data_IF_560028239159
#
_entry.id   IF_560028239159
#
_cell.length_a   1.000
_cell.length_b   1.000
_cell.length_c   1.000
_cell.angle_alpha   90.00
_cell.angle_beta   90.00
_cell.angle_gamma   90.00
#
_symmetry.space_group_name_H-M   'P 1'
#
loop_
_entity.id
_entity.type
_entity.pdbx_description
1 polymer ?
#
# COMPACT_ATOMS: atom_id res chain seq x y z
N UNK A 1 -20.93 16.30 -16.73
CA UNK A 1 -19.56 15.74 -16.66
C UNK A 1 -19.26 14.71 -16.32
N UNK A 2 -19.12 13.38 -17.28
CA UNK A 2 -19.21 12.12 -16.53
C UNK A 2 -17.75 11.88 -16.29
N UNK A 3 -17.75 11.40 -15.15
CA UNK A 3 -16.41 10.75 -14.47
C UNK A 3 -15.81 9.50 -15.06
N UNK A 4 -15.31 9.74 -16.09
CA UNK A 4 -14.51 8.08 -16.83
C UNK A 4 -14.07 7.34 -15.80
N UNK A 5 -13.90 6.41 -15.33
CA UNK A 5 -14.11 5.70 -13.75
C UNK A 5 -13.13 4.63 -14.73
N UNK A 6 -11.54 4.89 -14.80
CA UNK A 6 -10.63 4.11 -15.37
C UNK A 6 -10.03 2.79 -14.09
N UNK A 7 -9.81 1.00 -14.53
CA UNK A 7 -9.51 0.52 -14.30
C UNK A 7 -8.87 1.03 -13.21
N UNK A 8 -8.53 0.54 -11.41
CA UNK A 8 -6.89 0.76 -10.83
C UNK A 8 -5.96 0.16 -11.93
N UNK A 9 -4.86 0.86 -11.75
CA UNK A 9 -3.50 0.42 -12.68
C UNK A 9 -2.76 -0.05 -11.65
N UNK A 10 -1.43 -0.81 -11.45
CA UNK A 10 -0.40 -1.38 -10.50
C UNK A 10 -0.16 0.01 -9.96
N UNK A 11 -0.01 1.46 -10.16
CA UNK A 11 0.37 2.23 -9.75
C UNK A 11 -0.37 2.88 -8.74
N UNK A 12 -1.62 2.68 -8.69
CA UNK A 12 -2.74 2.74 -8.17
C UNK A 12 -2.75 2.15 -6.70
N UNK A 13 -2.34 1.10 -6.83
CA UNK A 13 -2.05 0.16 -5.76
C UNK A 13 -1.22 -0.08 -4.62
N UNK A 14 -1.24 0.13 -3.64
CA UNK A 14 -0.02 0.16 -2.31
C UNK A 14 -0.42 -1.47 -1.45
N UNK A 15 0.67 -2.35 -1.43
CA UNK A 15 0.49 -3.50 -0.42
C UNK A 15 1.45 -2.68 0.75
N UNK A 16 0.25 -3.60 2.10
CA UNK A 16 0.98 -2.74 3.29
C UNK A 16 0.96 -4.20 4.09
N UNK A 17 1.98 -4.42 4.67
CA UNK A 17 1.79 -5.55 5.57
C UNK A 17 3.02 -5.45 6.91
N UNK A 18 2.73 -5.38 8.37
CA UNK A 18 3.35 -5.07 9.48
C UNK A 18 4.28 -3.52 9.57
N UNK A 19 3.12 -3.09 9.24
CA UNK A 19 3.51 -1.11 8.68
C UNK A 19 4.34 -0.73 8.21
N UNK A 20 5.19 -1.79 7.27
CA UNK A 20 5.49 -1.64 5.96
C UNK A 20 4.51 -1.23 4.29
N UNK A 21 4.97 -0.17 3.98
CA UNK A 21 4.29 -0.24 2.51
C UNK A 21 5.62 -1.00 1.43
N UNK A 22 5.28 -1.71 0.67
CA UNK A 22 5.80 -2.59 -0.48
C UNK A 22 6.01 -2.13 -1.62
N UNK A 23 7.49 -1.55 -2.03
CA UNK A 23 7.79 -1.29 -3.45
C UNK A 23 7.79 -2.20 -4.77
N UNK A 24 7.15 -2.21 -5.78
CA UNK A 24 7.10 -3.15 -6.66
C UNK A 24 8.28 -3.68 -7.28
N UNK A 25 9.21 -2.66 -7.03
CA UNK A 25 10.97 -3.24 -7.35
C UNK A 25 11.25 -4.38 -6.24
N UNK A 26 10.86 -4.23 -5.30
CA UNK A 26 11.31 -5.56 -3.80
C UNK A 26 10.77 -6.58 -4.02
N UNK A 27 11.33 -7.71 -3.59
CA UNK A 27 10.66 -9.44 -3.15
C UNK A 27 9.67 -8.99 -1.75
N UNK A 28 8.88 -10.05 -1.89
CA UNK A 28 7.93 -10.61 -0.57
C UNK A 28 9.17 -10.57 0.78
N UNK A 29 10.32 -11.40 -0.05
CA UNK A 29 11.40 -11.94 1.17
C UNK A 29 12.10 -10.37 1.66
N UNK A 30 12.41 -9.24 1.47
CA UNK A 30 13.09 -8.45 2.23
C UNK A 30 11.95 -7.70 2.83
N UNK A 31 10.61 -7.97 3.21
CA UNK A 31 9.76 -7.49 4.18
C UNK A 31 9.47 -8.09 5.03
N UNK A 32 9.77 -9.64 4.89
CA UNK A 32 8.94 -10.80 6.05
C UNK A 32 10.54 -10.28 7.41
N UNK A 33 8.79 -10.49 8.34
CA UNK A 33 10.25 -10.05 9.59
C UNK A 33 10.30 -11.14 10.21
N UNK A 34 11.36 -11.77 11.05
CA UNK A 34 12.42 -12.72 11.43
C UNK A 34 11.07 -13.08 12.08
N UNK A 35 10.14 -12.40 13.02
CA UNK A 35 8.84 -12.53 13.59
C UNK A 35 7.96 -13.36 13.20
N UNK A 36 7.52 -13.56 12.27
CA UNK A 36 6.37 -13.76 11.34
C UNK A 36 6.65 -14.69 10.50
N UNK A 37 7.92 -15.30 10.54
CA UNK A 37 8.77 -16.42 9.30
C UNK A 37 8.34 -17.33 9.84
N UNK A 38 6.96 -18.73 10.18
CA UNK A 38 6.25 -19.54 10.67
C UNK A 38 6.66 -20.30 9.54
N UNK A 39 7.30 -21.52 8.95
CA UNK A 39 6.85 -22.45 8.20
C UNK A 39 5.65 -22.88 7.99
N UNK A 40 4.69 -22.89 6.75
CA UNK A 40 3.32 -22.89 6.93
C UNK A 40 2.27 -21.66 6.89
N UNK A 41 3.27 -20.15 7.53
CA UNK A 41 2.21 -19.38 8.00
C UNK A 41 1.46 -18.78 6.64
N UNK A 42 0.76 -18.09 6.81
CA UNK A 42 -0.16 -17.13 5.77
C UNK A 42 0.41 -15.48 6.51
N UNK A 43 0.89 -15.33 5.43
CA UNK A 43 1.55 -13.48 5.48
C UNK A 43 0.01 -12.83 4.50
N UNK A 44 -0.87 -12.05 5.72
CA UNK A 44 -2.06 -11.23 5.67
C UNK A 44 -1.48 -9.81 5.28
N UNK A 45 -2.13 -8.79 3.85
CA UNK A 45 -1.83 -7.87 3.84
C UNK A 45 -2.34 -6.75 3.80
N UNK A 46 -2.56 -5.66 3.57
CA UNK A 46 -3.93 -4.63 3.21
C UNK A 46 -2.88 -3.70 2.06
N UNK A 47 -4.73 -3.84 1.41
CA UNK A 47 -4.04 -3.50 -0.33
C UNK A 47 -5.42 -2.21 -0.11
N UNK A 48 -4.30 -1.12 -0.49
CA UNK A 48 -4.75 0.30 -0.69
C UNK A 48 -5.05 0.26 -2.51
N UNK A 49 -6.16 1.07 -2.47
CA UNK A 49 -6.32 1.69 -4.21
C UNK A 49 -6.36 2.94 -3.84
N UNK A 50 -5.67 3.74 -4.47
CA UNK A 50 -5.51 5.25 -4.35
C UNK A 50 -5.95 6.32 -5.47
N UNK A 51 -6.88 6.56 -6.08
CA UNK A 51 -7.37 7.11 -7.59
C UNK A 51 -5.77 8.03 -7.66
N UNK A 52 -5.87 8.18 -9.39
CA UNK A 52 -5.11 9.12 -9.69
C UNK A 52 -5.54 10.62 -9.18
N UNK A 53 -5.13 11.68 -8.92
CA UNK A 53 -5.33 12.73 -8.43
C UNK A 53 -5.73 13.57 -9.39
N UNK A 54 -7.11 13.85 -9.44
CA UNK A 54 -7.95 14.79 -10.01
C UNK A 54 -7.74 16.51 -9.86
N UNK A 55 -7.10 17.14 -10.91
CA UNK A 55 -6.65 18.60 -10.46
C UNK A 55 -6.96 19.29 -9.55
N UNK A 56 -7.72 19.28 -8.94
CA UNK A 56 -8.70 20.17 -7.32
C UNK A 56 -7.94 19.25 -6.30
N UNK A 57 -6.76 19.88 -5.70
CA UNK A 57 -6.85 19.17 -4.45
C UNK A 57 -6.09 17.85 -4.13
N UNK A 58 -4.88 17.41 -4.01
CA UNK A 58 -4.09 16.75 -3.83
C UNK A 58 -3.96 16.33 -2.18
N UNK A 59 -5.02 15.84 -1.31
CA UNK A 59 -4.47 15.53 -0.13
C UNK A 59 -3.71 14.19 -0.40
N UNK A 60 -2.19 14.59 -0.73
CA UNK A 60 -0.95 13.65 -0.48
C UNK A 60 -1.38 12.97 1.04
N UNK A 61 -1.55 11.98 0.66
CA UNK A 61 -1.34 10.54 2.43
C UNK A 61 0.56 10.82 2.40
N UNK A 62 0.60 11.95 2.53
CA UNK A 62 2.12 11.90 3.29
C UNK A 62 1.84 10.86 4.50
N UNK A 63 2.84 9.75 3.88
CA UNK A 63 3.20 8.59 5.03
C UNK A 63 3.79 9.47 6.60
N UNK A 64 2.60 10.51 7.30
CA UNK A 64 2.92 10.45 8.70
C UNK A 64 3.03 9.22 9.62
N UNK A 65 4.79 9.30 9.76
CA UNK A 65 4.76 8.52 10.77
C UNK A 65 4.05 8.45 12.05
N UNK A 66 3.48 9.59 12.64
CA UNK A 66 2.58 9.92 13.86
C UNK A 66 1.32 9.42 13.49
N UNK A 67 0.84 8.97 12.69
CA UNK A 67 -0.62 8.83 12.42
C UNK A 67 -1.21 7.40 12.67
N UNK A 68 -0.21 6.79 13.02
CA UNK A 68 -0.41 4.83 13.37
C UNK A 68 0.09 4.81 14.09
N UNK A 69 1.02 5.94 15.38
CA UNK A 69 1.17 5.42 16.43
C UNK A 69 0.17 5.66 17.81
N UNK A 70 -1.01 5.91 17.86
CA UNK A 70 -1.72 5.62 18.72
C UNK A 70 -2.64 3.95 19.03
#
# INVERSE_FOLDING_TARGET
MKTRRTAPTIKDVKLISARRIYENNRTVREFRSPLRDIPGGVTTMHVVVQAPPSEKGTVKITHNPVLFAA
#
